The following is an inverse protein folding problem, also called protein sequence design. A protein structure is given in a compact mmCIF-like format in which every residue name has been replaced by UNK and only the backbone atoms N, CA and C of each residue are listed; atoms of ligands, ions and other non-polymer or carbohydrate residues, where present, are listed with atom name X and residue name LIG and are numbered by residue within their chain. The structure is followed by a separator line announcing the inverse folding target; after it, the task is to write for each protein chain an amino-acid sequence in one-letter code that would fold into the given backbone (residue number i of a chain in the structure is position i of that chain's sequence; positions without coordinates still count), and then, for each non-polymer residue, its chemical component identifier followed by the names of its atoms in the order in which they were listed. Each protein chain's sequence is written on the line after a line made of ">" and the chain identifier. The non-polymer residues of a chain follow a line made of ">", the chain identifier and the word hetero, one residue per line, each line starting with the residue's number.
data_IF_956387144048
#
_entry.id   IF_956387144048
#
_cell.length_a   1.000
_cell.length_b   1.000
_cell.length_c   1.000
_cell.angle_alpha   90.00
_cell.angle_beta   90.00
_cell.angle_gamma   90.00
#
_symmetry.space_group_name_H-M   'P 1'
#
loop_
_entity.id
_entity.type
_entity.pdbx_description
1 polymer ?
#
# COMPACT_ATOMS: atom_id res chain seq x y z
N UNK A 1 13.56 10.05 -8.19
CA UNK A 1 13.90 8.90 -7.71
C UNK A 1 12.92 7.72 -9.45
N UNK A 2 13.92 6.79 -9.18
CA UNK A 2 12.85 5.78 -10.24
C UNK A 2 12.46 4.58 -9.28
N UNK A 3 10.85 5.11 -9.47
CA UNK A 3 10.03 3.86 -8.79
C UNK A 3 10.68 2.57 -8.93
N UNK A 4 11.21 1.72 -7.44
CA UNK A 4 11.78 0.49 -7.36
C UNK A 4 10.59 -0.73 -7.57
N UNK A 5 10.21 -1.18 -8.53
CA UNK A 5 9.69 -2.63 -8.89
C UNK A 5 9.66 -3.70 -7.95
N UNK A 6 8.88 -3.91 -6.62
CA UNK A 6 8.64 -5.15 -6.35
C UNK A 6 8.17 -6.15 -6.96
N UNK A 7 8.39 -7.55 -6.19
CA UNK A 7 7.48 -8.45 -6.59
C UNK A 7 6.08 -9.00 -5.60
N UNK A 8 6.07 -7.91 -4.78
CA UNK A 8 4.78 -8.29 -3.63
C UNK A 8 3.96 -7.72 -4.88
N UNK A 9 2.81 -7.84 -4.36
CA UNK A 9 1.32 -6.86 -4.93
C UNK A 9 1.00 -5.41 -3.98
N UNK A 10 1.30 -5.93 -2.67
CA UNK A 10 0.86 -4.52 -1.90
C UNK A 10 2.07 -5.23 -0.97
N UNK A 11 1.97 -4.16 0.41
CA UNK A 11 2.90 -4.41 1.55
C UNK A 11 1.94 -5.17 2.09
N UNK A 12 0.25 -5.50 2.10
CA UNK A 12 0.16 -6.61 3.08
C UNK A 12 0.17 -8.31 3.21
N UNK A 13 0.92 -8.14 1.18
CA UNK A 13 1.50 -9.12 1.25
C UNK A 13 3.05 -9.77 1.79
N UNK A 14 3.51 -8.75 1.53
CA UNK A 14 4.81 -8.43 1.85
C UNK A 14 4.58 -8.83 3.90
N UNK A 15 4.23 -7.69 4.18
CA UNK A 15 3.90 -8.54 6.00
C UNK A 15 3.47 -9.82 6.41
N UNK A 16 2.25 -10.04 5.32
CA UNK A 16 2.11 -11.55 5.52
C UNK A 16 3.18 -12.62 4.97
N UNK A 17 4.08 -12.52 4.52
CA UNK A 17 5.25 -12.93 4.12
C UNK A 17 6.29 -13.35 5.58
N UNK A 18 6.45 -12.43 5.73
CA UNK A 18 7.40 -11.60 7.31
C UNK A 18 6.54 -12.70 8.08
N UNK A 19 5.44 -12.40 8.51
CA UNK A 19 5.32 -13.33 9.60
C UNK A 19 4.83 -14.78 9.57
N UNK A 20 4.41 -15.14 8.03
CA UNK A 20 4.63 -16.67 7.92
C UNK A 20 6.01 -17.49 7.76
N UNK A 21 7.05 -16.79 7.18
CA UNK A 21 8.62 -16.97 7.38
C UNK A 21 8.92 -17.02 8.95
N UNK A 22 8.30 -16.41 9.86
CA UNK A 22 8.72 -16.23 11.27
C UNK A 22 7.62 -17.09 12.18
N UNK A 23 6.76 -17.33 12.12
CA UNK A 23 5.32 -18.07 12.32
C UNK A 23 5.65 -19.45 13.29
N UNK A 24 7.11 -19.73 13.23
CA UNK A 24 6.97 -21.39 13.58
C UNK A 24 6.12 -22.31 13.38
N UNK A 25 5.14 -21.86 12.35
CA UNK A 25 4.34 -23.06 12.16
C UNK A 25 5.06 -23.52 10.59
N UNK A 26 5.09 -24.93 10.44
CA UNK A 26 5.11 -25.25 9.41
C UNK A 26 4.73 -25.15 7.95
N UNK A 27 3.48 -25.25 7.97
CA UNK A 27 2.71 -25.01 6.96
C UNK A 27 3.03 -23.87 6.22
N UNK A 28 2.76 -22.53 7.04
CA UNK A 28 2.71 -21.20 6.77
C UNK A 28 3.89 -21.01 6.53
N UNK A 29 4.98 -21.48 6.72
CA UNK A 29 6.23 -21.07 6.52
C UNK A 29 7.20 -22.03 5.02
N UNK A 30 6.07 -23.17 4.41
CA UNK A 30 6.15 -23.60 3.64
C UNK A 30 5.69 -23.24 2.27
N UNK A 31 4.73 -22.37 2.33
CA UNK A 31 3.76 -21.46 1.46
C UNK A 31 4.41 -20.15 1.42
N UNK A 32 4.90 -19.57 2.64
CA UNK A 32 5.91 -18.56 2.14
C UNK A 32 7.36 -18.38 1.39
N UNK A 33 8.12 -20.00 2.02
CA UNK A 33 9.50 -20.30 0.78
C UNK A 33 8.45 -20.39 -0.73
N UNK A 34 7.62 -20.98 -0.91
CA UNK A 34 7.24 -21.57 -1.93
C UNK A 34 6.72 -19.80 -3.00
N UNK A 35 6.04 -19.07 -2.14
CA UNK A 35 5.92 -17.51 -2.75
C UNK A 35 7.16 -16.79 -3.37
N UNK A 36 8.18 -17.23 -2.32
CA UNK A 36 9.58 -16.62 -2.62
C UNK A 36 10.28 -16.97 -3.38
N UNK A 37 10.13 -18.37 -3.80
CA UNK A 37 10.87 -18.87 -5.02
C UNK A 37 10.11 -18.51 -6.52
N UNK A 38 8.78 -18.18 -6.48
CA UNK A 38 7.57 -18.09 -7.25
C UNK A 38 8.41 -16.66 -7.68
N UNK A 39 8.72 -15.51 -7.03
CA UNK A 39 8.72 -14.21 -7.15
C UNK A 39 10.67 -14.19 -8.33
N UNK A 40 11.25 -14.90 -7.32
CA UNK A 40 12.51 -15.41 -8.13
C UNK A 40 12.60 -15.76 -9.69
N UNK A 41 11.33 -16.09 -10.09
CA UNK A 41 11.51 -16.03 -11.51
C UNK A 41 10.99 -15.26 -12.34
N UNK A 42 10.54 -14.26 -11.27
CA UNK A 42 10.10 -12.92 -12.42
C UNK A 42 11.35 -11.76 -12.02
N UNK A 43 11.76 -11.65 -10.92
CA UNK A 43 12.78 -10.72 -11.08
C UNK A 43 13.67 -11.17 -9.55
N UNK A 44 15.10 -10.03 -9.63
CA UNK A 44 15.68 -9.87 -8.62
C UNK A 44 15.52 -9.97 -7.23
N UNK A 45 15.42 -10.69 -6.24
CA UNK A 45 14.70 -10.27 -4.75
C UNK A 45 15.99 -9.66 -3.92
N UNK A 46 15.54 -8.64 -3.13
CA UNK A 46 16.51 -8.38 -1.61
C UNK A 46 17.02 -9.25 -1.46
N UNK A 47 18.48 -9.46 -0.97
CA UNK A 47 19.15 -10.09 -0.50
C UNK A 47 18.66 -10.65 1.18
N UNK A 48 18.43 -9.70 1.71
CA UNK A 48 17.60 -10.27 2.84
C UNK A 48 16.55 -11.21 2.89
N UNK A 49 15.91 -10.46 1.91
CA UNK A 49 14.63 -11.54 1.67
C UNK A 49 14.77 -12.92 1.20
N UNK A 50 15.74 -13.21 0.68
CA UNK A 50 16.08 -14.23 -0.13
C UNK A 50 16.62 -15.34 0.86
N UNK A 51 17.92 -15.18 1.72
CA UNK A 51 18.63 -15.64 2.38
C UNK A 51 17.45 -15.75 3.35
N UNK A 52 16.84 -15.25 4.00
CA UNK A 52 15.69 -15.27 5.15
C UNK A 52 14.33 -16.64 4.53
N UNK A 53 14.10 -16.78 3.32
CA UNK A 53 13.50 -18.13 2.93
C UNK A 53 14.24 -18.99 2.98
N UNK A 54 15.73 -19.06 2.24
CA UNK A 54 16.29 -20.24 2.28
C UNK A 54 16.83 -20.69 3.66
N UNK A 55 17.17 -20.31 4.38
CA UNK A 55 17.41 -20.33 5.83
C UNK A 55 16.35 -21.08 6.51
N UNK A 56 14.63 -20.56 6.38
CA UNK A 56 13.83 -21.22 6.53
C UNK A 56 13.35 -22.43 6.21
N UNK A 57 13.84 -22.95 4.84
CA UNK A 57 13.54 -24.03 4.25
C UNK A 57 14.15 -24.82 4.62
N UNK A 58 15.62 -24.35 4.50
CA UNK A 58 16.82 -25.52 5.37
C UNK A 58 16.30 -25.85 6.89
N UNK A 59 15.46 -25.24 7.68
CA UNK A 59 14.99 -25.33 8.68
C UNK A 59 13.84 -26.43 8.65
N UNK A 60 13.09 -26.29 7.69
CA UNK A 60 12.23 -27.42 7.25
C UNK A 60 12.35 -28.65 6.91
N UNK A 61 13.04 -28.62 6.46
CA UNK A 61 13.99 -30.09 5.73
C UNK A 61 14.73 -30.23 6.84
N UNK A 62 15.49 -29.90 7.88
CA UNK A 62 16.29 -30.53 8.74
C UNK A 62 15.82 -31.02 9.55
N UNK A 63 14.04 -30.69 9.73
CA UNK A 63 12.71 -31.26 10.48
C UNK A 63 13.33 -31.48 12.19
N UNK A 64 14.76 -31.21 12.74
CA UNK A 64 15.13 -31.49 13.97
C UNK A 64 14.87 -30.72 14.96
N UNK A 65 13.66 -29.84 15.05
CA UNK A 65 13.01 -29.24 15.86
C UNK A 65 11.16 -29.05 16.14
N UNK A 66 10.69 -30.11 15.37
CA UNK A 66 9.64 -30.65 15.60
C UNK A 66 9.45 -31.91 16.37
N UNK A 67 9.09 -31.85 17.57
CA UNK A 67 8.88 -33.09 18.39
C UNK A 67 7.89 -34.35 17.47
N UNK A 68 7.37 -33.95 16.26
CA UNK A 68 6.27 -35.00 14.99
C UNK A 68 6.78 -34.58 13.79
N UNK A 69 8.34 -35.13 13.26
CA UNK A 69 8.69 -35.64 11.91
C UNK A 69 9.09 -36.47 11.19
N UNK A 70 10.11 -37.23 12.00
CA UNK A 70 10.55 -38.40 11.66
C UNK A 70 9.33 -39.71 11.56
N UNK A 71 8.14 -38.74 10.59
CA UNK A 71 7.29 -40.40 10.00
C UNK A 71 7.74 -41.25 9.76
N UNK A 72 8.20 -42.49 10.49
CA UNK A 72 8.45 -43.53 9.84
C UNK A 72 6.95 -44.02 9.15
N UNK A 73 8.17 -43.88 7.91
CA UNK A 73 7.39 -44.69 6.69
C UNK A 73 7.09 -46.25 6.90
N UNK A 74 6.23 -46.84 6.56
CA UNK A 74 6.12 -48.26 7.17
C UNK A 74 6.81 -49.09 6.40
N UNK A 75 7.66 -48.49 5.96
CA UNK A 75 8.51 -49.28 5.03
C UNK A 75 10.20 -49.24 5.98
N UNK A 76 10.35 -48.35 7.04
CA UNK A 76 11.58 -48.64 7.61
C UNK A 76 12.54 -47.47 7.06
N UNK A 77 12.62 -46.24 6.15
CA UNK A 77 13.27 -45.54 4.86
C UNK A 77 13.23 -44.49 6.12
N UNK A 78 14.18 -43.44 6.24
CA UNK A 78 14.35 -42.39 7.27
C UNK A 78 13.60 -41.46 6.29
N UNK A 79 12.95 -40.57 6.00
CA UNK A 79 12.75 -39.39 5.07
C UNK A 79 13.15 -38.52 5.43
N UNK A 80 14.33 -37.96 5.54
CA UNK A 80 15.06 -37.21 5.81
C UNK A 80 16.73 -37.05 4.59
N UNK A 81 16.96 -35.87 4.54
CA UNK A 81 18.74 -35.77 4.01
C UNK A 81 19.09 -35.66 4.95
N UNK A 82 20.40 -36.68 4.15
CA UNK A 82 22.01 -37.02 5.12
C UNK A 82 22.33 -36.19 5.63
N UNK A 83 22.65 -36.26 6.95
CA UNK A 83 23.65 -34.96 7.85
C UNK A 83 24.56 -34.13 6.74
N UNK A 84 25.15 -35.14 6.21
CA UNK A 84 26.40 -34.12 5.52
C UNK A 84 25.68 -33.10 4.64
N UNK A 85 25.28 -33.55 3.59
CA UNK A 85 24.03 -32.76 2.71
C UNK A 85 23.18 -31.62 3.44
N UNK A 86 22.79 -31.76 4.66
CA UNK A 86 22.06 -30.74 5.92
C UNK A 86 22.94 -29.85 6.08
N UNK A 87 24.41 -30.32 6.72
CA UNK A 87 25.93 -29.58 6.62
C UNK A 87 26.50 -28.60 5.53
N UNK A 88 26.04 -29.26 4.32
CA UNK A 88 26.41 -28.41 3.09
C UNK A 88 25.47 -27.46 3.15
N UNK A 89 24.32 -27.58 2.63
CA UNK A 89 22.96 -26.73 2.74
C UNK A 89 22.56 -25.14 3.86
N UNK A 90 23.06 -25.62 5.13
CA UNK A 90 23.08 -24.69 5.90
C UNK A 90 25.04 -23.97 5.80
N UNK A 91 25.51 -24.55 5.46
CA UNK A 91 27.10 -23.90 5.43
C UNK A 91 26.78 -23.11 4.42
N UNK A 92 26.62 -23.77 3.30
CA UNK A 92 26.84 -22.75 1.70
C UNK A 92 25.50 -21.62 1.97
N UNK A 93 24.52 -21.72 3.17
CA UNK A 93 23.66 -20.55 2.69
C UNK A 93 24.21 -19.55 3.45
N UNK A 94 24.63 -19.59 4.78
CA UNK A 94 24.93 -18.87 6.19
C UNK A 94 26.37 -18.22 5.41
N UNK A 95 27.40 -19.10 4.51
CA UNK A 95 28.20 -17.93 3.52
C UNK A 95 27.65 -17.37 2.92
N UNK A 96 26.34 -17.62 2.16
CA UNK A 96 26.28 -16.41 1.17
C UNK A 96 25.25 -15.74 1.48
N UNK A 97 24.97 -15.93 2.84
CA UNK A 97 24.45 -14.44 4.13
C UNK A 97 25.60 -13.87 4.49
N UNK A 98 26.82 -14.53 4.87
CA UNK A 98 27.71 -13.43 5.33
C UNK A 98 28.59 -12.60 4.23
N UNK A 99 28.33 -13.25 2.99
CA UNK A 99 29.61 -12.58 1.83
C UNK A 99 28.30 -11.73 1.70
N UNK A 100 26.97 -11.69 1.26
CA UNK A 100 26.52 -10.37 0.65
C UNK A 100 25.49 -9.45 1.64
N UNK A 101 25.81 -9.97 3.16
CA UNK A 101 26.01 -8.57 4.39
C UNK A 101 27.09 -7.84 4.00
N UNK A 102 28.36 -8.53 4.31
CA UNK A 102 29.94 -7.66 3.69
C UNK A 102 29.63 -7.25 2.38
N UNK A 103 28.97 -7.55 1.25
CA UNK A 103 29.07 -6.80 -0.01
C UNK A 103 28.49 -5.54 0.20
N UNK A 104 27.50 -5.33 0.89
CA UNK A 104 26.41 -4.54 0.93
C UNK A 104 27.26 -2.84 1.39
N UNK A 105 28.20 -3.30 2.27
CA UNK A 105 28.94 -1.95 2.97
C UNK A 105 30.38 -1.74 2.02
N UNK A 106 30.38 -1.95 1.02
CA UNK A 106 31.71 -2.51 -0.01
C UNK A 106 31.58 -0.82 -1.01
N UNK A 107 30.90 0.38 -0.76
CA UNK A 107 30.29 1.15 -1.62
C UNK A 107 31.49 1.67 -2.41
N UNK A 108 32.61 1.92 -1.63
CA UNK A 108 33.86 2.39 -1.53
C UNK A 108 35.00 1.79 -2.67
N UNK A 109 35.95 2.74 -3.47
CA UNK A 109 37.33 2.63 -3.97
C UNK A 109 37.83 1.61 -3.52
N UNK A 110 37.83 1.13 -2.38
CA UNK A 110 38.58 -0.19 -1.07
C UNK A 110 37.71 -0.98 -1.01
N UNK A 111 38.05 -2.12 -1.36
CA UNK A 111 37.18 -3.69 -0.28
C UNK A 111 37.75 -3.52 0.83
N UNK A 112 36.73 -3.33 1.61
CA UNK A 112 36.64 -3.99 3.07
C UNK A 112 36.99 -5.21 3.06
N UNK A 113 37.96 -5.73 4.12
CA UNK A 113 37.52 -7.60 4.59
C UNK A 113 36.42 -7.91 5.19
N UNK A 114 35.67 -9.07 4.62
CA UNK A 114 34.54 -9.82 5.48
C UNK A 114 34.09 -9.78 7.01
N UNK A 115 35.41 -10.05 7.40
CA UNK A 115 35.62 -9.79 9.41
C UNK A 115 35.51 -8.37 9.48
N UNK A 116 35.58 -7.42 8.63
CA UNK A 116 36.02 -5.78 8.70
C UNK A 116 34.55 -5.18 8.89
N UNK A 117 33.94 -6.15 7.66
CA UNK A 117 32.58 -5.57 7.48
C UNK A 117 31.89 -6.19 8.20
N UNK A 118 31.81 -7.34 8.86
CA UNK A 118 30.69 -8.31 10.11
C UNK A 118 30.88 -7.28 11.29
N UNK A 119 31.91 -6.88 11.40
CA UNK A 119 32.16 -6.20 12.54
C UNK A 119 31.38 -4.73 12.40
N UNK A 120 31.58 -4.25 11.15
CA UNK A 120 30.68 -3.24 11.69
C UNK A 120 28.93 -3.31 11.24
N UNK A 121 28.61 -4.38 11.04
CA UNK A 121 27.54 -4.70 10.99
C UNK A 121 26.76 -5.36 12.34
N UNK A 122 27.75 -5.37 13.51
CA UNK A 122 27.80 -6.12 14.41
C UNK A 122 27.36 -7.27 14.48
N UNK A 123 27.54 -8.15 13.53
CA UNK A 123 27.99 -10.14 13.31
C UNK A 123 28.71 -10.53 13.71
N UNK A 124 28.11 -11.50 14.69
CA UNK A 124 29.73 -11.79 15.88
C UNK A 124 30.65 -12.43 14.60
N UNK A 125 32.29 -12.84 15.19
CA UNK A 125 32.73 -13.32 14.39
C UNK A 125 32.82 -14.45 14.36
N UNK A 126 32.28 -15.68 14.93
CA UNK A 126 32.09 -17.00 14.54
C UNK A 126 31.28 -17.07 13.34
N UNK A 127 30.48 -16.41 13.18
CA UNK A 127 29.70 -16.11 11.90
C UNK A 127 30.69 -16.19 10.67
N UNK A 128 31.42 -15.51 10.44
CA UNK A 128 32.60 -14.70 9.66
C UNK A 128 33.04 -16.42 9.61
N UNK A 129 34.14 -17.28 10.75
CA UNK A 129 34.63 -18.19 11.06
C UNK A 129 33.89 -19.83 9.94
N UNK A 130 32.48 -19.84 10.37
CA UNK A 130 31.98 -20.61 9.56
C UNK A 130 31.99 -20.25 8.27
N UNK A 131 31.88 -19.07 7.52
CA UNK A 131 32.36 -18.66 6.44
C UNK A 131 33.72 -19.55 5.70
N UNK A 132 34.57 -19.45 6.86
CA UNK A 132 35.74 -19.49 6.75
C UNK A 132 35.96 -20.94 6.30
N UNK A 133 35.40 -21.54 7.32
CA UNK A 133 35.38 -22.98 7.51
C UNK A 133 34.95 -23.66 6.20
N UNK A 134 33.71 -23.63 5.76
CA UNK A 134 33.29 -24.04 4.79
C UNK A 134 33.18 -23.67 3.51
N UNK A 135 34.13 -22.74 3.48
CA UNK A 135 35.02 -22.24 1.90
C UNK A 135 36.71 -23.34 1.96
N UNK A 136 37.25 -23.73 2.94
CA UNK A 136 38.80 -23.78 3.13
C UNK A 136 39.16 -24.99 4.08
N UNK A 137 37.92 -24.91 5.42
CA UNK A 137 38.27 -26.04 6.01
C UNK A 137 37.72 -27.32 6.06
N UNK A 138 36.96 -27.93 7.40
CA UNK A 138 36.16 -28.86 7.47
C UNK A 138 34.65 -28.29 7.72
N UNK A 139 33.57 -29.04 7.17
CA UNK A 139 32.03 -28.41 7.67
C UNK A 139 32.13 -28.08 9.02
N UNK A 140 31.82 -27.04 9.56
CA UNK A 140 31.39 -26.76 11.00
C UNK A 140 30.38 -28.01 11.66
N UNK A 141 30.57 -28.28 12.85
CA UNK A 141 29.02 -29.22 13.41
C UNK A 141 27.80 -28.71 12.97
N UNK A 142 26.64 -29.88 13.04
CA UNK A 142 25.38 -29.17 13.17
C UNK A 142 24.84 -28.74 14.02
N UNK A 143 25.58 -28.56 15.07
CA UNK A 143 24.45 -27.55 16.25
C UNK A 143 25.36 -26.10 15.89
N UNK A 144 26.87 -26.13 15.24
CA UNK A 144 27.15 -24.63 14.96
C UNK A 144 26.26 -24.07 13.93
N UNK A 145 26.40 -24.88 12.92
CA UNK A 145 25.18 -24.55 11.76
C UNK A 145 23.94 -23.72 12.01
N UNK A 146 23.19 -24.83 12.84
CA UNK A 146 21.75 -24.48 13.61
C UNK A 146 21.84 -23.36 14.33
N UNK A 147 22.35 -23.05 15.18
CA UNK A 147 22.79 -21.68 15.77
C UNK A 147 23.23 -20.28 14.95
N UNK A 148 24.24 -20.43 13.98
CA UNK A 148 24.73 -19.99 12.72
C UNK A 148 23.10 -19.41 11.96
N UNK A 149 22.39 -20.13 11.58
CA UNK A 149 20.83 -20.11 11.30
C UNK A 149 19.85 -19.19 11.53
N UNK A 150 20.18 -19.62 13.39
CA UNK A 150 19.06 -19.09 14.25
C UNK A 150 19.67 -17.11 14.47
N UNK A 151 21.04 -16.90 14.32
CA UNK A 151 21.71 -16.51 14.47
C UNK A 151 21.05 -15.36 13.56
N UNK A 152 21.46 -15.63 12.28
CA UNK A 152 20.77 -14.82 10.99
C UNK A 152 20.08 -14.20 10.84
N UNK A 153 18.90 -15.48 11.23
CA UNK A 153 17.45 -15.34 10.92
C UNK A 153 16.85 -14.26 11.99
N UNK A 154 17.60 -13.89 12.84
CA UNK A 154 17.23 -12.76 14.31
C UNK A 154 18.02 -11.63 13.44
N UNK A 155 18.86 -11.51 12.95
CA UNK A 155 19.64 -10.13 12.64
C UNK A 155 18.94 -9.88 11.09
N UNK A 156 18.47 -10.82 10.36
CA UNK A 156 17.23 -9.96 9.28
C UNK A 156 16.61 -9.60 9.46
N UNK A 157 15.44 -10.77 10.57
CA UNK A 157 14.55 -9.85 11.63
C UNK A 157 14.36 -8.72 11.86
N UNK A 158 15.30 -7.92 12.56
CA UNK A 158 15.79 -7.05 13.18
C UNK A 158 16.27 -5.70 12.55
N UNK A 159 17.15 -6.07 11.29
CA UNK A 159 17.62 -4.86 10.43
C UNK A 159 17.21 -4.76 9.00
N UNK A 160 16.46 -5.72 8.76
CA UNK A 160 15.70 -5.92 7.19
C UNK A 160 14.14 -5.80 7.47
N UNK A 161 13.93 -6.62 8.16
CA UNK A 161 11.92 -7.03 8.11
C UNK A 161 11.57 -5.73 9.08
N UNK A 162 12.10 -5.93 10.58
CA UNK A 162 11.32 -4.50 11.36
C UNK A 162 11.83 -3.33 10.98
N UNK A 163 13.00 -2.81 10.63
CA UNK A 163 13.15 -1.38 9.81
C UNK A 163 12.63 -1.19 8.83
N UNK A 164 12.26 -2.12 7.86
CA UNK A 164 11.49 -1.88 7.23
C UNK A 164 9.78 -1.75 7.19
N UNK A 165 9.35 -2.32 8.11
CA UNK A 165 7.80 -2.23 8.82
C UNK A 165 7.87 -1.10 9.23
N UNK A 166 8.66 -0.67 10.32
CA UNK A 166 8.81 0.89 10.72
C UNK A 166 9.02 1.99 10.04
N UNK A 167 9.63 1.82 8.91
CA UNK A 167 9.82 3.17 7.62
C UNK A 167 8.25 3.15 6.74
N UNK A 168 7.69 1.44 6.72
CA UNK A 168 6.26 1.65 6.25
C UNK A 168 5.01 2.55 7.49
N UNK A 169 5.27 1.98 8.53
CA UNK A 169 4.57 2.81 9.50
C UNK A 169 4.60 4.30 10.03
N UNK A 170 5.99 4.66 9.92
CA UNK A 170 5.97 5.98 9.44
C UNK A 170 5.53 6.75 8.35
N UNK A 171 5.84 6.17 7.53
CA UNK A 171 5.04 6.59 6.19
C UNK A 171 3.45 6.14 6.57
N UNK A 172 2.84 5.59 6.87
CA UNK A 172 1.38 5.44 7.00
C UNK A 172 0.95 6.59 7.98
N UNK A 173 1.26 6.43 8.88
CA UNK A 173 1.45 8.05 10.49
C UNK A 173 1.69 9.41 9.46
N UNK A 174 2.66 9.31 8.62
CA UNK A 174 2.82 10.39 8.32
C UNK A 174 1.65 10.85 7.01
N UNK A 175 1.11 10.24 6.26
CA UNK A 175 0.05 10.50 5.36
C UNK A 175 -1.36 10.77 6.01
N UNK A 176 -1.67 9.60 7.05
CA UNK A 176 -2.56 10.35 7.77
C UNK A 176 -2.48 11.59 8.68
N UNK A 177 -1.44 12.03 9.65
CA UNK A 177 -1.38 13.10 9.72
C UNK A 177 -0.98 14.09 8.80
N UNK A 178 -0.75 14.06 7.98
CA UNK A 178 -1.18 15.20 6.51
C UNK A 178 -2.60 15.47 5.72
N UNK A 179 -3.02 14.35 6.21
CA UNK A 179 -4.61 13.99 5.52
C UNK A 179 -5.40 15.18 6.46
N UNK A 180 -5.13 14.69 8.11
CA UNK A 180 -5.61 15.38 9.10
C UNK A 180 -5.33 16.98 9.03
N UNK A 181 -4.23 17.35 9.24
CA UNK A 181 -3.76 18.59 8.79
C UNK A 181 -4.48 19.14 7.67
N UNK A 182 -5.11 18.77 6.54
CA UNK A 182 -5.68 19.01 5.37
C UNK A 182 -7.20 19.04 5.87
N UNK A 183 -7.90 18.40 6.13
CA UNK A 183 -9.40 18.47 6.89
C UNK A 183 -9.59 19.52 7.91
N UNK A 184 -7.98 19.35 8.73
CA UNK A 184 -8.48 20.94 9.67
C UNK A 184 -8.07 22.21 8.96
N UNK A 185 -7.19 22.69 8.33
CA UNK A 185 -6.95 23.48 7.36
C UNK A 185 -8.02 24.29 6.39
N UNK A 186 -8.86 22.70 5.70
CA UNK A 186 -9.69 23.37 4.63
C UNK A 186 -11.00 24.13 5.60
N UNK A 187 -11.36 23.54 6.49
CA UNK A 187 -12.55 23.54 7.92
C UNK A 187 -12.06 25.26 8.11
N UNK A 188 -11.14 25.43 8.52
CA UNK A 188 -10.92 26.74 9.08
C UNK A 188 -10.79 28.10 7.46
N UNK A 189 -10.52 27.27 6.36
CA UNK A 189 -10.30 28.38 5.12
C UNK A 189 -12.09 28.34 4.86
N UNK A 190 -12.94 27.66 5.41
CA UNK A 190 -14.35 27.63 4.99
C UNK A 190 -14.85 29.06 6.06
N UNK A 191 -14.56 28.50 7.04
CA UNK A 191 -15.09 29.39 7.83
C UNK A 191 -14.36 30.93 7.71
N UNK A 192 -13.12 31.38 7.27
CA UNK A 192 -12.16 32.36 7.26
C UNK A 192 -11.99 32.35 5.74
N UNK A 193 -12.58 33.74 5.03
CA UNK A 193 -13.01 33.88 3.24
C UNK A 193 -11.13 33.98 2.87
N UNK A 194 -10.37 34.25 3.38
CA UNK A 194 -9.31 34.03 2.65
C UNK A 194 -7.80 34.27 2.85
N UNK A 195 -7.11 34.09 4.11
CA UNK A 195 -5.87 33.74 4.57
C UNK A 195 -5.67 32.54 5.04
N UNK A 196 -6.55 31.72 4.60
CA UNK A 196 -6.25 30.45 5.24
C UNK A 196 -6.24 29.53 3.93
N UNK A 197 -6.99 30.41 2.93
CA UNK A 197 -6.06 29.43 1.32
C UNK A 197 -4.77 29.07 0.97
N UNK A 198 -3.63 29.85 1.23
CA UNK A 198 -2.18 29.59 1.17
C UNK A 198 -1.99 28.12 1.82
N UNK A 199 -2.67 27.85 3.16
CA UNK A 199 -2.49 26.69 4.00
C UNK A 199 -2.79 26.08 3.73
N UNK A 200 -4.57 25.87 2.95
CA UNK A 200 -4.83 24.50 2.39
C UNK A 200 -3.85 23.77 1.07
N UNK A 201 -3.40 24.73 0.35
CA UNK A 201 -2.65 25.00 -0.73
C UNK A 201 -0.98 23.97 -0.23
N UNK A 202 -0.84 24.99 1.07
CA UNK A 202 0.47 24.00 1.38
C UNK A 202 0.38 22.69 1.80
N UNK A 203 -0.79 22.51 2.40
CA UNK A 203 -1.36 20.92 3.25
C UNK A 203 -1.28 19.70 1.91
N UNK A 204 -2.17 20.58 0.93
CA UNK A 204 -2.40 19.72 -0.50
C UNK A 204 -0.57 19.29 -0.64
N UNK A 205 0.01 20.11 -1.02
CA UNK A 205 1.69 20.48 -1.24
C UNK A 205 1.91 19.15 -0.38
N UNK A 206 2.02 19.06 0.75
CA UNK A 206 2.69 17.87 1.81
C UNK A 206 2.29 16.76 1.39
N UNK A 207 0.89 16.71 1.05
CA UNK A 207 0.42 14.78 0.63
C UNK A 207 1.39 14.62 -0.66
N UNK A 208 1.33 15.50 -1.45
CA UNK A 208 1.49 14.81 -2.62
C UNK A 208 3.38 14.63 -2.33
N UNK A 209 3.95 15.43 -1.92
CA UNK A 209 5.15 15.17 -1.77
C UNK A 209 5.56 14.22 -1.02
N UNK A 210 5.03 13.15 0.22
CA UNK A 210 5.24 12.31 1.25
C UNK A 210 5.09 10.95 -0.23
N UNK A 211 4.58 10.83 -1.15
CA UNK A 211 3.87 9.24 -2.11
C UNK A 211 4.72 9.19 -3.26
N UNK A 212 5.48 8.58 -3.59
CA UNK A 212 6.25 7.86 -4.78
C UNK A 212 4.83 7.64 -5.76
N UNK A 213 5.00 7.29 -6.67
CA UNK A 213 4.62 6.58 -7.66
C UNK A 213 3.65 5.28 -7.36
N UNK A 214 4.34 4.82 -7.20
CA UNK A 214 4.13 3.54 -6.47
C UNK A 214 3.56 3.04 -5.11
N UNK A 215 3.36 4.08 -4.04
CA UNK A 215 3.54 4.18 -3.01
C UNK A 215 1.56 4.60 -2.17
N UNK A 216 1.19 5.70 -3.21
CA UNK A 216 -0.38 5.78 -3.31
C UNK A 216 -1.00 4.79 -2.98
N UNK A 217 -1.20 3.26 -3.81
CA UNK A 217 -2.24 2.62 -3.75
C UNK A 217 -1.87 1.63 -2.02
N UNK A 218 -1.16 1.85 -1.43
CA UNK A 218 -0.99 0.98 -0.06
C UNK A 218 -0.97 2.01 0.98
N UNK A 219 -1.12 3.02 0.51
CA UNK A 219 -0.52 3.91 2.00
C UNK A 219 -1.94 5.34 1.57
N UNK A 220 -1.94 5.86 0.19
CA UNK A 220 -3.37 6.94 0.04
C UNK A 220 -4.33 6.34 0.20
N UNK A 221 -4.93 5.55 -0.48
CA UNK A 221 -6.35 5.13 -0.83
C UNK A 221 -6.65 4.60 0.27
N UNK A 222 -6.20 3.53 1.36
CA UNK A 222 -7.02 3.29 3.16
C UNK A 222 -7.04 4.85 3.50
N UNK A 223 -6.14 5.32 3.73
CA UNK A 223 -5.97 6.87 4.39
C UNK A 223 -7.34 7.17 4.38
N UNK A 224 -7.29 7.39 2.80
CA UNK A 224 -8.89 8.32 2.13
C UNK A 224 -10.32 7.68 2.65
N UNK A 225 -9.93 6.38 2.45
CA UNK A 225 -11.16 5.59 2.84
C UNK A 225 -11.67 5.83 4.88
N UNK A 226 -10.97 5.93 5.09
CA UNK A 226 -10.83 6.21 6.96
C UNK A 226 -11.06 7.93 6.73
N UNK A 227 -10.23 8.47 6.01
CA UNK A 227 -10.49 10.42 5.80
C UNK A 227 -12.24 10.43 5.67
N UNK A 228 -12.93 9.68 4.57
CA UNK A 228 -14.26 9.87 4.45
C UNK A 228 -14.82 9.30 5.47
N UNK A 229 -14.86 8.31 5.98
CA UNK A 229 -15.80 8.18 7.01
C UNK A 229 -15.07 8.95 8.68
N UNK A 230 -14.08 9.99 9.01
CA UNK A 230 -14.26 10.56 9.59
C UNK A 230 -14.70 12.01 9.12
N UNK A 231 -14.75 12.52 8.41
CA UNK A 231 -15.25 13.92 7.85
C UNK A 231 -16.76 14.08 7.89
N UNK A 232 -17.10 12.58 7.14
CA UNK A 232 -18.41 12.84 6.94
C UNK A 232 -19.31 12.39 8.60
N UNK A 233 -18.94 11.39 9.39
CA UNK A 233 -19.06 10.89 10.37
C UNK A 233 -19.37 11.97 11.40
N UNK A 234 -18.40 13.16 11.24
CA UNK A 234 -18.68 14.26 11.93
C UNK A 234 -20.02 15.37 11.98
N UNK A 235 -20.01 15.11 10.62
CA UNK A 235 -21.02 15.82 10.00
C UNK A 235 -22.54 14.92 10.84
N UNK A 236 -22.77 13.71 10.52
CA UNK A 236 -23.85 12.59 11.10
C UNK A 236 -23.94 12.89 12.21
N UNK A 237 -22.85 13.05 13.42
CA UNK A 237 -23.14 13.28 14.91
C UNK A 237 -23.29 14.73 14.69
N UNK A 238 -23.10 15.77 14.63
CA UNK A 238 -23.28 17.19 14.94
C UNK A 238 -25.06 17.09 14.48
N UNK A 239 -25.35 16.58 14.14
CA UNK A 239 -27.11 16.74 13.47
C UNK A 239 -28.27 15.39 14.40
N UNK A 240 -28.19 16.37 15.47
CA UNK A 240 -29.17 15.41 16.65
C UNK A 240 -30.25 14.76 15.55
N UNK A 241 -29.77 13.42 14.96
CA UNK A 241 -31.14 12.59 15.20
C UNK A 241 -31.84 12.99 13.43
N UNK A 242 -31.31 12.39 12.63
CA UNK A 242 -31.74 12.54 11.40
C UNK A 242 -33.54 11.79 11.09
N UNK A 243 -34.23 12.44 10.93
CA UNK A 243 -35.44 12.38 10.44
C UNK A 243 -35.79 11.71 9.68
N UNK A 244 -34.78 11.21 8.54
CA UNK A 244 -34.86 10.34 7.25
C UNK A 244 -32.86 10.23 6.83
N UNK A 245 -33.11 8.97 6.26
CA UNK A 245 -31.56 8.72 6.09
C UNK A 245 -31.52 9.51 4.51
N UNK A 246 -32.10 10.26 3.82
CA UNK A 246 -32.20 11.46 2.77
C UNK A 246 -30.98 12.91 3.32
N UNK A 247 -31.42 12.98 4.31
CA UNK A 247 -30.86 14.11 5.04
C UNK A 247 -29.50 14.11 5.78
N UNK A 248 -29.42 12.43 6.11
CA UNK A 248 -27.68 12.35 6.54
C UNK A 248 -27.38 11.99 5.07
N UNK A 249 -27.78 11.38 3.73
CA UNK A 249 -26.69 11.82 2.40
C UNK A 249 -26.39 12.76 2.38
N UNK A 250 -27.53 13.80 2.29
CA UNK A 250 -27.05 15.31 1.74
C UNK A 250 -25.94 15.95 2.70
N UNK A 251 -26.37 15.69 4.19
CA UNK A 251 -25.23 16.15 4.97
C UNK A 251 -23.68 15.81 4.86
N UNK A 252 -23.65 14.40 4.78
CA UNK A 252 -22.26 13.79 4.38
C UNK A 252 -21.55 14.34 2.75
N UNK A 253 -22.84 14.57 1.71
CA UNK A 253 -22.19 14.95 0.74
C UNK A 253 -21.67 16.19 0.57
N UNK A 254 -21.93 16.82 1.76
CA UNK A 254 -21.84 18.63 1.92
C UNK A 254 -19.99 18.56 2.73
N UNK A 255 -20.27 17.36 3.74
CA UNK A 255 -18.87 17.46 4.06
C UNK A 255 -17.81 16.73 3.95
N UNK A 256 -18.62 15.71 2.37
CA UNK A 256 -17.28 15.50 1.33
C UNK A 256 -16.90 16.44 0.52
N UNK A 257 -17.46 17.28 0.40
CA UNK A 257 -17.24 18.56 -0.92
C UNK A 257 -15.62 18.76 -0.44
N UNK A 258 -15.28 19.23 1.05
CA UNK A 258 -14.21 19.63 1.81
C UNK A 258 -12.97 19.42 1.00
N UNK A 259 -13.10 17.57 1.00
CA UNK A 259 -11.98 16.36 0.18
C UNK A 259 -12.10 17.23 -1.33
N UNK A 260 -13.02 17.85 -2.06
CA UNK A 260 -12.58 17.81 -3.57
C UNK A 260 -11.38 18.22 -3.92
N UNK A 261 -11.10 19.93 -3.28
CA UNK A 261 -9.47 20.57 -3.61
C UNK A 261 -8.39 19.10 -4.00
N UNK A 262 -8.46 18.68 -2.11
CA UNK A 262 -7.39 17.60 -2.36
C UNK A 262 -7.63 16.02 -3.25
N UNK A 263 -8.61 15.51 -3.70
CA UNK A 263 -9.03 14.64 -4.55
C UNK A 263 -8.65 14.69 -5.66
N UNK A 264 -9.24 16.40 -6.27
CA UNK A 264 -8.53 16.60 -7.59
C UNK A 264 -6.66 16.82 -8.07
N UNK A 265 -6.45 17.68 -6.70
CA UNK A 265 -4.81 17.50 -6.85
C UNK A 265 -4.24 16.28 -7.04
N UNK A 266 -4.66 15.42 -5.76
CA UNK A 266 -4.20 13.94 -5.83
C UNK A 266 -4.71 13.14 -7.28
N UNK A 267 -5.51 13.13 -7.92
CA UNK A 267 -6.27 12.82 -9.10
C UNK A 267 -5.66 13.01 -10.70
N UNK A 268 -5.09 14.37 -10.27
CA UNK A 268 -3.99 14.62 -11.19
C UNK A 268 -3.12 14.69 -11.25
N UNK A 269 -2.01 14.05 -9.92
CA UNK A 269 -0.92 13.30 -9.89
C UNK A 269 -0.71 11.94 -10.11
N UNK A 270 -2.20 11.12 -9.80
CA UNK A 270 -2.30 9.99 -9.88
C UNK A 270 -3.63 9.14 -10.61
N UNK A 271 -3.33 9.17 -11.93
CA UNK A 271 -4.75 8.56 -12.80
C UNK A 271 -5.47 7.73 -12.31
N UNK A 272 -4.92 7.06 -11.49
CA UNK A 272 -5.58 5.70 -11.00
C UNK A 272 -6.18 5.92 -9.83
N UNK A 273 -6.14 6.92 -9.53
CA UNK A 273 -6.59 7.24 -7.54
C UNK A 273 -8.15 7.08 -7.38
N UNK A 274 -8.87 8.03 -8.13
CA UNK A 274 -10.21 7.86 -7.44
C UNK A 274 -10.96 7.14 -8.66
N UNK A 275 -10.71 6.20 -9.66
CA UNK A 275 -11.06 4.59 -9.77
C UNK A 275 -10.86 3.66 -8.72
N UNK A 276 -9.73 3.58 -8.12
CA UNK A 276 -9.15 2.74 -7.26
C UNK A 276 -9.91 2.99 -5.68
N UNK A 277 -9.99 4.39 -5.52
CA UNK A 277 -10.94 4.90 -4.02
C UNK A 277 -12.21 4.32 -4.59
N UNK A 278 -13.11 4.39 -5.66
CA UNK A 278 -14.55 4.41 -5.43
C UNK A 278 -14.66 2.73 -5.40
N UNK A 279 -14.18 2.03 -5.94
CA UNK A 279 -13.91 0.36 -6.07
C UNK A 279 -13.94 -0.02 -4.37
N UNK A 280 -13.08 0.88 -3.83
CA UNK A 280 -12.63 0.30 -2.41
C UNK A 280 -13.78 0.82 -1.38
N UNK A 281 -14.50 1.96 -1.92
CA UNK A 281 -15.50 2.45 -1.24
C UNK A 281 -17.03 1.37 -1.02
N UNK A 282 -17.20 1.02 -2.48
CA UNK A 282 -18.22 -0.11 -3.16
C UNK A 282 -17.70 -1.35 -2.13
N UNK A 283 -16.74 -1.84 -2.28
CA UNK A 283 -15.72 -3.25 -1.34
C UNK A 283 -16.48 -3.10 0.35
N UNK A 284 -16.22 -1.62 0.68
CA UNK A 284 -16.29 -1.41 2.26
C UNK A 284 -18.03 -1.55 2.43
N UNK A 285 -18.39 -0.35 1.65
CA UNK A 285 -20.07 -1.21 1.37
C UNK A 285 -20.72 -2.25 1.78
N UNK A 286 -20.37 -3.00 0.59
CA UNK A 286 -20.64 -4.62 0.82
C UNK A 286 -20.23 -5.01 1.93
N UNK A 287 -18.79 -5.01 2.27
CA UNK A 287 -18.49 -5.60 3.85
C UNK A 287 -19.54 -5.34 5.12
N UNK A 288 -19.88 -3.80 5.03
CA UNK A 288 -20.52 -3.32 6.12
C UNK A 288 -21.94 -4.38 6.35
N UNK A 289 -22.62 -4.37 4.60
CA UNK A 289 -23.77 -4.86 4.58
C UNK A 289 -23.85 -6.59 4.94
N UNK A 290 -22.27 -6.94 4.74
CA UNK A 290 -22.19 -8.60 4.81
C UNK A 290 -22.17 -8.65 6.37
N UNK A 291 -21.45 -7.89 7.26
CA UNK A 291 -21.98 -7.70 8.74
C UNK A 291 -23.27 -7.73 9.17
N UNK A 292 -23.92 -7.21 8.55
CA UNK A 292 -25.39 -6.96 9.27
C UNK A 292 -25.14 -5.95 10.03
N UNK A 293 -24.00 -4.62 9.65
CA UNK A 293 -24.62 -3.22 9.86
C UNK A 293 -25.43 -2.74 9.20
N UNK A 294 -26.27 -1.66 9.52
CA UNK A 294 -27.17 -1.40 9.00
C UNK A 294 -27.19 -0.28 7.97
N UNK A 295 -27.80 0.06 7.39
CA UNK A 295 -27.83 1.36 6.14
C UNK A 295 -27.31 2.48 6.52
N UNK A 296 -27.19 2.75 7.93
CA UNK A 296 -26.28 4.00 8.29
C UNK A 296 -24.35 4.10 8.41
N UNK A 297 -24.19 2.95 8.50
CA UNK A 297 -22.58 2.33 8.60
C UNK A 297 -22.13 2.37 7.19
N UNK A 298 -22.97 2.79 6.26
CA UNK A 298 -22.54 2.70 4.67
C UNK A 298 -22.82 4.23 4.25
N UNK A 299 -23.30 5.08 5.18
CA UNK A 299 -24.20 6.34 4.48
C UNK A 299 -22.50 7.48 3.89
N UNK A 300 -21.88 7.44 5.03
CA UNK A 300 -20.34 8.13 4.58
C UNK A 300 -19.36 7.87 2.96
N UNK A 301 -19.51 6.47 2.82
CA UNK A 301 -18.91 5.86 1.42
C UNK A 301 -20.12 6.25 0.31
N UNK A 302 -21.58 5.97 0.59
CA UNK A 302 -22.45 6.17 -0.43
C UNK A 302 -22.36 7.69 -0.72
N UNK A 303 -22.47 8.66 0.01
CA UNK A 303 -22.48 9.71 -0.10
C UNK A 303 -21.26 10.53 -0.86
N UNK A 304 -19.75 9.76 -0.50
CA UNK A 304 -19.01 10.21 -1.22
C UNK A 304 -19.14 9.77 -2.99
N UNK A 305 -19.08 8.49 -3.17
CA UNK A 305 -19.30 8.10 -4.28
C UNK A 305 -20.32 8.62 -5.43
N UNK A 306 -21.54 9.13 -4.44
CA UNK A 306 -22.49 9.81 -5.33
C UNK A 306 -22.31 11.18 -5.58
N UNK A 307 -21.30 11.85 -4.49
CA UNK A 307 -20.47 12.93 -4.72
C UNK A 307 -19.68 12.98 -6.17
N UNK A 308 -18.33 12.06 -6.20
CA UNK A 308 -17.80 12.06 -6.99
C UNK A 308 -18.45 11.85 -8.73
N UNK A 309 -19.70 10.85 -8.35
CA UNK A 309 -20.35 10.79 -9.88
C UNK A 309 -21.63 11.27 -10.06
N UNK A 310 -21.67 12.46 -9.18
CA UNK A 310 -22.31 13.78 -9.61
C UNK A 310 -22.32 14.92 -11.01
N UNK A 311 -23.40 14.91 -11.65
CA UNK A 311 -22.54 16.14 -12.50
C UNK A 311 -21.73 17.60 -12.17
N UNK A 312 -22.65 18.37 -11.02
CA UNK A 312 -21.09 18.94 -10.46
C UNK A 312 -19.86 18.65 -10.38
N UNK A 313 -19.25 17.53 -9.42
CA UNK A 313 -18.33 16.97 -9.57
C UNK A 313 -17.37 16.69 -10.57
N UNK A 314 -18.55 16.39 -11.96
CA UNK A 314 -17.54 16.20 -13.05
C UNK A 314 -17.37 17.74 -13.38
N UNK A 315 -18.08 18.59 -13.15
CA UNK A 315 -17.93 19.91 -14.12
C UNK A 315 -16.98 20.71 -13.30
N UNK A 316 -16.77 20.40 -12.15
CA UNK A 316 -15.31 20.74 -11.39
C UNK A 316 -13.93 20.43 -11.82
N UNK A 317 -14.41 19.10 -11.90
CA UNK A 317 -12.97 18.38 -12.75
C UNK A 317 -12.43 18.97 -14.06
N UNK A 318 -13.31 19.12 -14.36
CA UNK A 318 -13.14 19.78 -16.04
C UNK A 318 -12.71 20.77 -16.20
N UNK A 319 -13.18 21.78 -15.16
CA UNK A 319 -12.50 23.31 -14.91
C UNK A 319 -11.21 22.93 -14.21
N UNK A 320 -10.94 21.80 -13.77
CA UNK A 320 -9.71 21.95 -13.43
C UNK A 320 -8.55 21.37 -14.23
N UNK A 321 -9.18 20.48 -15.01
CA UNK A 321 -7.96 19.99 -16.18
C UNK A 321 -7.67 20.84 -17.12
N UNK A 322 -8.94 21.55 -17.35
CA UNK A 322 -8.37 22.80 -18.50
C UNK A 322 -7.37 23.99 -17.75
N UNK A 323 -7.94 23.83 -16.00
CA UNK A 323 -6.96 25.21 -15.32
C UNK A 323 -5.40 24.93 -15.59
N UNK A 324 -5.43 23.19 -15.47
CA UNK A 324 -4.27 22.38 -15.39
C UNK A 324 -3.28 22.80 -16.23
N UNK A 325 -4.08 22.67 -17.59
CA UNK A 325 -3.81 22.54 -18.56
C UNK A 325 -3.13 23.57 -19.42
N UNK A 326 -3.90 24.99 -19.13
CA UNK A 326 -4.20 26.44 -19.52
C UNK A 326 -2.61 27.23 -18.85
N UNK A 327 -1.97 26.18 -17.33
CA UNK A 327 -1.93 26.84 -16.39
C UNK A 327 -2.51 28.23 -15.87
N UNK A 328 -3.55 28.13 -16.02
CA UNK A 328 -4.37 29.56 -16.16
C UNK A 328 -5.36 29.21 -14.61
N UNK A 329 -4.87 29.86 -13.42
CA UNK A 329 -5.17 29.83 -12.12
C UNK A 329 -7.07 30.03 -11.92
N UNK A 330 -7.01 31.01 -12.93
CA UNK A 330 -8.47 31.77 -13.19
C UNK A 330 -9.66 31.08 -12.90
N UNK A 331 -9.49 29.79 -14.23
CA UNK A 331 -10.25 28.65 -14.47
C UNK A 331 -10.39 27.57 -13.28
N UNK A 332 -9.98 27.87 -11.86
CA UNK A 332 -10.22 26.64 -10.98
C UNK A 332 -11.41 27.94 -9.89
N UNK A 333 -12.06 26.88 -8.89
CA UNK A 333 -12.86 27.47 -7.85
C UNK A 333 -11.60 28.52 -7.39
N UNK A 334 -12.50 29.67 -6.77
CA UNK A 334 -11.93 30.82 -5.81
C UNK A 334 -11.34 30.07 -4.16
N UNK A 335 -11.79 28.96 -4.82
CA UNK A 335 -11.51 28.25 -3.20
C UNK A 335 -9.93 27.51 -3.26
N UNK A 336 -9.72 27.31 -4.45
CA UNK A 336 -8.55 26.54 -4.75
C UNK A 336 -7.08 27.74 -5.23
N UNK A 337 -7.77 28.89 -5.19
CA UNK A 337 -6.85 30.28 -6.26
C UNK A 337 -6.15 31.00 -5.30
N UNK A 338 -7.29 31.50 -4.40
CA UNK A 338 -6.76 33.13 -3.33
C UNK A 338 -5.48 32.64 -2.68
N UNK A 339 -4.21 33.67 -3.19
CA UNK A 339 -3.02 33.88 -2.76
C UNK A 339 -1.70 32.97 -2.78
N UNK A 340 -1.73 32.49 -4.06
CA UNK A 340 -0.51 31.59 -4.52
C UNK A 340 -0.15 31.98 -5.73
N UNK A 341 1.19 33.52 -6.02
CA UNK A 341 1.40 33.03 -7.34
C UNK A 341 1.73 32.24 -8.50
N UNK A 342 1.54 32.08 -9.85
CA UNK A 342 1.10 31.29 -10.49
C UNK A 342 2.34 30.14 -10.92
N UNK A 343 3.70 30.85 -10.35
CA UNK A 343 5.20 29.96 -10.22
C UNK A 343 5.02 28.68 -9.29
N UNK A 344 4.05 29.10 -8.22
CA UNK A 344 4.33 28.41 -6.97
C UNK A 344 3.88 27.24 -6.97
N UNK A 345 3.00 27.04 -8.40
CA UNK A 345 1.88 24.97 -7.73
C UNK A 345 2.47 24.53 -7.87
N UNK A 346 2.95 24.02 -7.23
CA UNK A 346 3.15 22.42 -7.87
C UNK A 346 2.28 21.26 -7.92
N UNK A 347 1.26 21.76 -7.78
CA UNK A 347 0.02 20.77 -8.51
C UNK A 347 -0.66 20.87 -9.53
N UNK A 348 -0.18 22.04 -10.32
CA UNK A 348 -0.50 22.51 -11.37
C UNK A 348 0.69 22.30 -12.33
N UNK A 349 1.84 21.98 -11.67
CA UNK A 349 2.68 21.69 -12.52
C UNK A 349 2.56 19.57 -12.92
N UNK A 350 2.54 19.66 -14.36
CA UNK A 350 2.68 18.11 -14.68
C UNK A 350 3.84 17.51 -14.21
N UNK A 351 3.90 16.09 -13.90
CA UNK A 351 4.42 15.72 -13.38
C UNK A 351 5.84 15.18 -14.36
N UNK A 352 6.98 15.24 -14.31
CA UNK A 352 7.66 15.01 -15.11
C UNK A 352 7.81 13.62 -16.16
N UNK A 353 6.83 12.22 -15.30
CA UNK A 353 7.08 11.29 -15.84
C UNK A 353 5.53 11.00 -16.54
N UNK A 354 4.91 11.99 -17.00
CA UNK A 354 3.59 11.78 -17.12
C UNK A 354 2.85 12.58 -18.79
N UNK A 355 3.73 12.24 -19.80
CA UNK A 355 3.94 13.12 -20.96
C UNK A 355 2.95 11.87 -21.90
N UNK A 356 1.68 11.49 -21.40
CA UNK A 356 0.88 10.83 -22.14
C UNK A 356 -0.68 11.09 -22.13
N UNK A 357 -0.57 10.71 -23.47
CA UNK A 357 -2.13 11.51 -23.86
C UNK A 357 -3.69 11.31 -23.21
N UNK A 358 -3.95 12.47 -22.79
CA UNK A 358 -5.39 13.07 -21.65
C UNK A 358 -6.38 13.29 -22.12
N UNK A 359 -6.89 12.06 -23.09
CA UNK A 359 -8.25 12.42 -23.58
C UNK A 359 -9.48 11.81 -22.16
N UNK A 360 -9.07 11.93 -21.52
CA UNK A 360 -9.00 11.35 -19.57
C UNK A 360 -10.79 11.36 -19.35
N UNK A 361 -11.10 12.24 -19.62
CA UNK A 361 -13.38 11.81 -19.70
C UNK A 361 -13.45 10.80 -19.44
N UNK A 362 -12.95 9.76 -20.72
CA UNK A 362 -13.80 8.52 -21.41
C UNK A 362 -13.47 7.24 -20.22
N UNK A 363 -12.51 7.20 -19.24
CA UNK A 363 -12.03 6.78 -18.37
C UNK A 363 -12.43 6.25 -17.27
N UNK A 364 -13.08 7.81 -16.23
CA UNK A 364 -14.10 8.00 -15.17
C UNK A 364 -15.58 6.91 -16.52
N UNK A 365 -15.66 7.41 -16.81
CA UNK A 365 -16.83 6.90 -17.79
C UNK A 365 -16.90 5.11 -18.51
N UNK A 366 -15.48 5.03 -18.64
CA UNK A 366 -15.35 3.28 -18.71
C UNK A 366 -15.58 3.05 -16.84
N UNK A 367 -15.41 3.58 -16.09
CA UNK A 367 -15.09 2.74 -14.85
C UNK A 367 -16.31 3.09 -14.30
N UNK A 368 -17.15 3.57 -14.99
CA UNK A 368 -18.80 3.85 -14.20
C UNK A 368 -19.42 3.06 -14.49
N UNK A 369 -19.39 1.72 -15.69
CA UNK A 369 -19.84 0.61 -16.21
C UNK A 369 -19.93 -0.40 -15.02
N UNK A 370 -18.24 -0.56 -14.60
CA UNK A 370 -17.67 -1.77 -13.20
C UNK A 370 -18.26 -1.31 -11.91
N UNK A 371 -18.34 -0.10 -11.57
CA UNK A 371 -18.91 0.06 -10.58
C UNK A 371 -20.55 0.25 -10.08
N UNK A 372 -21.30 0.62 -11.42
CA UNK A 372 -22.87 -0.02 -11.56
C UNK A 372 -22.74 -1.11 -11.01
N UNK A 373 -21.92 -2.41 -11.85
CA UNK A 373 -22.40 -3.58 -11.78
C UNK A 373 -22.22 -4.09 -10.34
N UNK A 374 -20.79 -3.31 -9.79
CA UNK A 374 -20.97 -3.79 -7.97
C UNK A 374 -21.96 -2.98 -7.41
N UNK A 375 -22.22 -1.74 -7.77
CA UNK A 375 -23.60 -1.26 -7.27
C UNK A 375 -24.89 -2.30 -7.48
N UNK A 376 -25.26 -2.42 -8.24
CA UNK A 376 -26.46 -3.93 -8.64
C UNK A 376 -26.37 -5.29 -7.97
N UNK A 377 -25.13 -5.56 -7.32
CA UNK A 377 -25.26 -6.38 -6.44
C UNK A 377 -25.16 -6.27 -4.59
N UNK A 378 -25.19 -5.11 -4.52
CA UNK A 378 -25.58 -4.47 -3.04
C UNK A 378 -26.96 -4.85 -2.70
N UNK A 379 -26.88 -5.36 -1.19
CA UNK A 379 -28.33 -5.73 -0.87
C UNK A 379 -29.36 -4.79 -1.07
N UNK A 380 -30.45 -5.33 -1.49
CA UNK A 380 -31.47 -4.77 -1.59
C UNK A 380 -31.99 -3.42 -0.05
N UNK A 381 -31.49 -2.18 -0.29
CA UNK A 381 -31.74 -1.07 0.69
C UNK A 381 -31.62 0.42 0.47
N UNK A 382 -31.58 1.35 1.05
CA UNK A 382 -31.55 2.96 1.29
C UNK A 382 -30.38 2.78 0.19
N UNK A 383 -29.39 2.34 0.36
CA UNK A 383 -27.81 2.60 0.03
C UNK A 383 -27.91 2.19 -1.51
N UNK A 384 -28.60 1.52 -1.63
CA UNK A 384 -28.66 0.89 -3.09
C UNK A 384 -29.63 1.57 -3.66
N UNK A 385 -30.66 2.25 -3.30
CA UNK A 385 -31.46 2.80 -4.12
C UNK A 385 -30.71 4.38 -3.87
N UNK A 386 -30.28 4.96 -3.06
CA UNK A 386 -29.63 6.53 -3.72
C UNK A 386 -28.47 6.14 -4.48
N UNK A 387 -27.31 5.14 -4.37
CA UNK A 387 -26.79 5.51 -5.48
C UNK A 387 -27.01 5.06 -6.88
N UNK A 388 -28.11 3.85 -6.60
CA UNK A 388 -28.80 4.12 -8.57
C UNK A 388 -28.98 5.53 -9.34
N UNK A 389 -29.22 6.68 -8.51
CA UNK A 389 -30.11 7.64 -8.95
C UNK A 389 -28.72 8.31 -9.43
N UNK A 390 -27.67 8.39 -9.55
CA UNK A 390 -26.25 8.48 -9.83
C UNK A 390 -25.78 7.82 -11.44
N UNK A 391 -26.72 6.38 -11.28
CA UNK A 391 -25.87 5.87 -12.34
C UNK A 391 -26.97 5.10 -12.72
N UNK A 392 -27.99 6.30 -13.81
CA UNK A 392 -29.41 6.14 -14.60
C UNK A 392 -28.71 4.83 -15.83
N UNK A 393 -29.62 4.07 -15.72
CA UNK A 393 -29.44 2.73 -17.04
C UNK A 393 -29.23 3.69 -18.21
N UNK A 394 -28.06 3.02 -18.93
CA UNK A 394 -27.71 3.28 -19.96
C UNK A 394 -29.21 3.72 -21.29
N UNK A 395 -29.36 4.27 -21.53
CA UNK A 395 -30.61 4.69 -22.40
C UNK A 395 -29.87 3.65 -23.52
N UNK A 396 -31.45 2.94 -24.14
CA UNK A 396 -31.08 2.09 -25.24
C UNK A 396 -30.70 3.15 -26.17
N UNK A 397 -29.50 2.93 -27.50
CA UNK A 397 -29.46 3.57 -28.47
C UNK A 397 -30.61 4.28 -29.16
N UNK A 398 -31.29 5.41 -28.83
CA UNK A 398 -32.17 5.68 -30.13
C UNK A 398 -31.43 5.84 -31.24
N UNK A 399 -32.22 4.54 -32.11
CA UNK A 399 -31.41 4.55 -33.54
C UNK A 399 -31.86 6.11 -34.29
N UNK A 400 -31.22 6.61 -35.12
CA UNK A 400 -31.16 7.47 -35.31
C UNK A 400 -32.34 7.67 -36.34
N UNK A 401 -33.51 8.76 -35.82
CA UNK A 401 -34.49 9.04 -36.84
C UNK A 401 -34.22 9.39 -38.11
N UNK A 402 -34.38 8.30 -38.89
CA UNK A 402 -35.11 8.69 -40.57
C UNK A 402 -34.41 9.32 -41.73
#
# INVERSE_FOLDING_TARGET
>A
MTARVVPWRDWSEWRWLRDALYSGEAGLAAAAVQRVKAWETRQALPQALLMTARLVEIRLIDGSRGHQASAMSAQGQIVGLPTSALQLMYALCIMRAVNGLADSLQKGVMARSVSSAAATLGLPPWLVDIRHDAAHNDLPSMGTLRMGCDHLLGWYYEKYWSTQDDELQRLDKAVQDALNQYVQTARKAMAEDASEMASVQSSIGRVLQLLSESAWRDFLAPAFENLIEQTCGEGLAAADGFGDLGDAFAEAMSHAELLCPLLLAVQTAYAKFLPTLLHRCADQIQRQASEGKGDEASVCHAAFVALVCSEAFHQLFLRWEQAVEQRDVELLPKVLVSGIQRDEKPYLQRPAVLQGDYSKLSRLALHRSELRDKINHLPDGAVRSFLLNYFPPDEPDVEPLG
#
